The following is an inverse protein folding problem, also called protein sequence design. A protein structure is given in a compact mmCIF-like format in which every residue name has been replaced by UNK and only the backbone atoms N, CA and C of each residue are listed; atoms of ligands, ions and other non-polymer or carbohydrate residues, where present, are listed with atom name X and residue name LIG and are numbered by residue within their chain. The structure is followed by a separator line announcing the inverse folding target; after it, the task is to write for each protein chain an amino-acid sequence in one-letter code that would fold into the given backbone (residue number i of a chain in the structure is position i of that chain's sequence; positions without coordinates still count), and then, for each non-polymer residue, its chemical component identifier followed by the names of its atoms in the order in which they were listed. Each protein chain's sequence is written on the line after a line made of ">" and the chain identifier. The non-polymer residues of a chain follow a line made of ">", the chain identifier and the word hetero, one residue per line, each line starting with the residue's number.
data_IF_093760278700
#
_entry.id   IF_093760278700
#
_cell.length_a   1.000
_cell.length_b   1.000
_cell.length_c   1.000
_cell.angle_alpha   90.00
_cell.angle_beta   90.00
_cell.angle_gamma   90.00
#
_symmetry.space_group_name_H-M   'P 1'
#
loop_
_entity.id
_entity.type
_entity.pdbx_description
1 polymer ?
#
# COMPACT_ATOMS: atom_id res chain seq x y z
N UNK A 1 -12.40 8.38 -6.71
CA UNK A 1 -13.47 7.74 -5.64
C UNK A 1 -13.39 9.09 -3.99
N UNK A 2 -12.26 9.76 -4.13
CA UNK A 2 -12.37 10.62 -3.34
C UNK A 2 -13.60 11.66 -2.97
N UNK A 3 -14.92 11.61 -3.78
CA UNK A 3 -15.69 12.45 -3.35
C UNK A 3 -17.22 12.74 -2.25
N UNK A 4 -16.60 11.62 -1.69
CA UNK A 4 -17.39 11.19 -0.71
C UNK A 4 -17.17 11.23 0.87
N UNK A 5 -16.18 11.98 1.02
CA UNK A 5 -15.19 12.54 2.12
C UNK A 5 -16.50 13.62 3.23
N UNK A 6 -16.72 13.74 4.00
CA UNK A 6 -17.08 14.85 4.95
C UNK A 6 -16.67 14.34 6.17
N UNK A 7 -15.81 15.59 6.81
CA UNK A 7 -14.98 15.59 7.89
C UNK A 7 -16.39 15.49 9.09
N UNK A 8 -15.68 14.65 10.12
CA UNK A 8 -17.05 14.29 11.61
C UNK A 8 -17.77 13.34 10.70
N UNK A 9 -18.27 13.37 9.75
CA UNK A 9 -19.31 12.61 9.36
C UNK A 9 -19.00 11.06 8.36
N UNK A 10 -18.23 11.58 7.78
CA UNK A 10 -18.02 9.88 6.77
C UNK A 10 -17.07 10.43 6.31
N UNK A 11 -16.10 9.22 6.73
CA UNK A 11 -14.19 9.58 5.44
C UNK A 11 -14.10 8.41 5.15
N UNK A 12 -13.44 8.00 3.49
CA UNK A 12 -13.65 7.33 2.44
C UNK A 12 -12.44 7.27 1.74
N UNK A 13 -11.77 6.46 1.75
CA UNK A 13 -10.51 6.01 0.53
C UNK A 13 -10.77 4.68 -0.32
N UNK A 14 -10.90 5.09 -2.02
CA UNK A 14 -10.97 4.07 -2.63
C UNK A 14 -9.66 3.95 -3.65
N UNK A 15 -9.54 2.63 -4.10
CA UNK A 15 -9.04 2.37 -4.84
C UNK A 15 -9.31 0.80 -5.42
N UNK A 16 -9.60 1.02 -7.05
CA UNK A 16 -9.73 -0.14 -7.73
C UNK A 16 -8.41 -0.87 -7.85
N UNK A 17 -8.23 -2.27 -7.72
CA UNK A 17 -7.32 -3.31 -8.00
C UNK A 17 -8.07 -4.72 -8.84
N UNK A 18 -6.75 -4.35 -9.98
CA UNK A 18 -6.76 -5.47 -11.02
C UNK A 18 -5.63 -6.53 -10.47
N UNK A 19 -6.66 -7.71 -10.47
CA UNK A 19 -5.57 -8.98 -9.81
C UNK A 19 -5.43 -9.89 -11.07
N UNK A 20 -4.40 -10.40 -11.50
CA UNK A 20 -4.43 -10.93 -12.64
C UNK A 20 -5.07 -10.79 -13.96
N UNK A 21 -4.71 -9.23 -13.60
CA UNK A 21 -5.21 -8.55 -15.29
C UNK A 21 -7.04 -9.53 -15.73
N UNK A 22 -7.27 -10.63 -14.69
CA UNK A 22 -8.95 -11.27 -15.22
C UNK A 22 -10.21 -10.54 -13.70
N UNK A 23 -9.40 -10.08 -12.66
CA UNK A 23 -10.07 -10.11 -11.46
C UNK A 23 -10.31 -8.77 -11.06
N UNK A 24 -11.39 -7.98 -11.24
CA UNK A 24 -11.71 -6.57 -10.43
C UNK A 24 -12.50 -6.24 -9.45
N UNK A 25 -11.60 -5.51 -8.07
CA UNK A 25 -11.84 -5.45 -7.07
C UNK A 25 -12.06 -3.74 -6.69
N UNK A 26 -13.14 -3.36 -6.01
CA UNK A 26 -12.77 -2.22 -5.31
C UNK A 26 -12.85 -2.50 -3.92
N UNK A 27 -11.36 -1.76 -3.37
CA UNK A 27 -11.13 -1.54 -2.15
C UNK A 27 -11.69 -0.11 -1.56
N UNK A 28 -12.32 -0.08 -0.59
CA UNK A 28 -12.87 1.16 0.07
C UNK A 28 -12.46 0.98 1.99
N UNK A 29 -11.97 1.78 2.00
CA UNK A 29 -11.43 2.22 3.59
C UNK A 29 -12.72 3.46 3.91
N UNK A 30 -13.61 3.24 5.11
CA UNK A 30 -14.49 3.95 5.61
C UNK A 30 -14.06 3.97 7.21
N UNK A 31 -14.34 5.31 7.45
CA UNK A 31 -14.64 5.92 8.59
C UNK A 31 -15.59 6.50 9.27
N UNK A 32 -15.99 6.21 10.20
CA UNK A 32 -17.44 7.03 10.74
C UNK A 32 -16.82 6.33 12.06
N UNK A 33 -16.70 8.53 12.81
CA UNK A 33 -17.41 8.78 13.94
C UNK A 33 -18.47 8.55 15.06
N UNK A 34 -17.86 7.90 15.63
CA UNK A 34 -18.72 7.40 17.35
C UNK A 34 -19.96 8.87 17.41
N UNK A 35 -19.89 9.99 16.55
CA UNK A 35 -21.09 10.80 17.26
C UNK A 35 -22.92 9.91 16.90
N UNK A 36 -23.55 10.00 18.04
CA UNK A 36 -24.49 9.54 17.48
C UNK A 36 -25.55 10.89 16.42
N UNK A 37 -25.47 12.00 16.32
CA UNK A 37 -25.83 13.04 16.06
C UNK A 37 -25.82 12.83 14.08
N UNK A 38 -24.78 11.90 13.37
CA UNK A 38 -24.25 11.99 12.00
C UNK A 38 -25.10 10.63 11.59
N UNK A 39 -25.56 10.01 12.30
CA UNK A 39 -25.77 8.48 11.97
C UNK A 39 -26.77 8.49 10.40
N UNK A 40 -27.88 9.26 10.22
CA UNK A 40 -28.37 9.09 9.36
C UNK A 40 -27.57 9.57 8.28
N UNK A 41 -26.84 11.04 8.13
CA UNK A 41 -26.22 11.14 7.08
C UNK A 41 -25.22 10.49 6.46
N UNK A 42 -24.36 9.72 7.45
CA UNK A 42 -23.47 8.73 7.50
C UNK A 42 -24.10 7.49 6.76
N UNK A 43 -25.14 7.37 6.62
CA UNK A 43 -26.16 6.35 5.79
C UNK A 43 -26.33 6.60 4.32
N UNK A 44 -26.33 7.48 4.36
CA UNK A 44 -26.54 8.46 3.13
C UNK A 44 -25.51 8.30 2.18
N UNK A 45 -24.39 8.85 2.94
CA UNK A 45 -23.13 9.27 2.40
C UNK A 45 -22.75 7.62 1.88
N UNK A 46 -23.05 6.45 2.69
CA UNK A 46 -22.59 4.96 2.46
C UNK A 46 -23.21 4.26 1.02
N UNK A 47 -24.86 4.85 1.38
CA UNK A 47 -25.65 4.22 0.22
C UNK A 47 -25.09 4.92 -1.44
N UNK A 48 -25.00 6.37 -0.97
CA UNK A 48 -24.68 7.13 -2.29
C UNK A 48 -23.28 6.74 -3.04
N UNK A 49 -22.45 6.25 -2.11
CA UNK A 49 -20.81 5.35 -2.58
C UNK A 49 -20.86 4.06 -2.82
N UNK A 50 -21.60 3.71 -2.34
CA UNK A 50 -22.05 1.87 -2.72
C UNK A 50 -22.83 2.21 -4.26
N UNK A 51 -23.96 2.74 -4.15
CA UNK A 51 -24.55 3.09 -5.43
C UNK A 51 -24.08 3.43 -6.76
N UNK A 52 -23.05 4.46 -6.46
CA UNK A 52 -22.46 5.04 -7.78
C UNK A 52 -20.81 3.97 -7.97
N UNK A 53 -20.50 2.98 -6.92
CA UNK A 53 -19.41 2.35 -7.23
C UNK A 53 -19.83 0.99 -7.83
N UNK A 54 -20.53 0.56 -7.26
CA UNK A 54 -21.32 -1.19 -7.48
C UNK A 54 -22.52 -1.21 -8.10
N UNK A 55 -21.79 -1.46 -9.55
CA UNK A 55 -22.99 -1.91 -10.30
C UNK A 55 -23.04 -3.54 -10.35
N UNK A 56 -24.04 -4.17 -10.47
CA UNK A 56 -25.07 -5.58 -10.45
C UNK A 56 -23.46 -6.77 -10.82
N UNK A 57 -22.27 -6.37 -11.19
CA UNK A 57 -21.50 -7.48 -11.42
C UNK A 57 -20.17 -6.71 -10.89
N UNK A 58 -19.54 -5.81 -10.20
CA UNK A 58 -18.53 -5.87 -9.65
C UNK A 58 -18.02 -6.10 -8.33
N UNK A 59 -16.77 -6.76 -7.90
CA UNK A 59 -16.53 -7.21 -6.38
C UNK A 59 -16.15 -6.04 -5.57
N UNK A 60 -16.44 -5.95 -4.46
CA UNK A 60 -15.93 -5.28 -3.60
C UNK A 60 -15.33 -5.48 -1.84
N UNK A 61 -14.21 -4.59 -1.71
CA UNK A 61 -13.91 -5.30 -0.29
C UNK A 61 -14.34 -3.71 0.53
N UNK A 62 -14.99 -3.86 1.32
CA UNK A 62 -15.11 -2.55 2.87
C UNK A 62 -14.51 -3.08 3.62
N UNK A 63 -13.75 -1.85 3.98
CA UNK A 63 -13.10 -2.26 5.93
C UNK A 63 -13.19 -0.48 6.54
N UNK A 64 -12.69 -0.87 7.48
CA UNK A 64 -12.72 0.19 8.35
C UNK A 64 -13.37 0.24 9.69
N UNK A 65 -13.20 1.38 10.70
CA UNK A 65 -13.58 1.30 11.58
C UNK A 65 -15.14 2.21 11.92
N UNK A 66 -16.38 1.58 11.78
CA UNK A 66 -17.46 2.43 11.44
C UNK A 66 -18.27 2.91 12.73
N UNK A 67 -17.48 2.22 14.36
CA UNK A 67 -17.95 2.46 15.55
C UNK A 67 -19.34 2.39 15.44
N UNK A 68 -19.95 0.57 14.59
CA UNK A 68 -21.51 0.47 14.66
C UNK A 68 -21.15 -1.25 15.30
N UNK A 69 -21.32 -1.28 16.78
CA UNK A 69 -20.63 -2.53 17.57
C UNK A 69 -22.45 -3.73 16.86
N UNK A 70 -21.35 -4.61 15.77
CA UNK A 70 -22.09 -5.68 15.31
C UNK A 70 -22.96 -6.72 16.04
N UNK A 71 -22.20 -7.11 17.47
CA UNK A 71 -22.85 -7.86 18.57
C UNK A 71 -24.27 -7.06 19.23
N UNK A 72 -24.33 -5.70 18.91
CA UNK A 72 -25.51 -4.94 19.52
C UNK A 72 -26.74 -5.27 18.61
N UNK A 73 -27.90 -6.03 19.23
CA UNK A 73 -28.86 -5.40 18.22
C UNK A 73 -30.08 -3.99 18.63
N UNK A 74 -29.68 -3.41 17.95
CA UNK A 74 -30.07 -1.78 17.67
C UNK A 74 -30.36 -0.96 16.28
N UNK A 75 -31.45 -0.13 16.46
CA UNK A 75 -31.59 0.53 15.16
C UNK A 75 -31.00 0.80 13.94
N UNK A 76 -29.24 0.96 14.45
CA UNK A 76 -28.39 1.33 13.57
C UNK A 76 -27.71 0.04 13.00
N UNK A 77 -27.29 -0.60 13.70
CA UNK A 77 -27.07 -2.32 13.41
C UNK A 77 -28.10 -2.87 11.80
N UNK A 78 -29.01 -3.01 12.50
CA UNK A 78 -30.01 -3.21 11.46
C UNK A 78 -29.80 -2.66 10.59
N UNK A 79 -29.95 -1.40 10.38
CA UNK A 79 -30.26 -0.25 8.97
C UNK A 79 -28.56 -0.26 8.16
N UNK A 80 -27.04 -0.77 9.27
CA UNK A 80 -26.13 -1.57 8.85
C UNK A 80 -26.53 -2.54 7.49
N UNK A 81 -27.04 -3.63 8.24
CA UNK A 81 -27.53 -5.15 7.69
C UNK A 81 -27.97 -4.70 6.55
N UNK A 82 -29.25 -3.69 6.76
CA UNK A 82 -30.33 -3.85 5.46
C UNK A 82 -29.42 -3.28 4.44
N UNK A 83 -28.88 -2.44 4.40
CA UNK A 83 -27.74 -1.61 3.71
C UNK A 83 -26.72 -2.67 2.82
N UNK A 84 -26.17 -3.44 3.64
CA UNK A 84 -25.43 -4.92 3.06
C UNK A 84 -26.50 -5.72 2.44
N UNK A 85 -27.27 -6.12 3.04
CA UNK A 85 -27.91 -7.19 2.17
C UNK A 85 -28.40 -6.46 0.72
N UNK A 86 -28.95 -5.09 0.36
CA UNK A 86 -29.11 -4.52 -0.92
C UNK A 86 -27.82 -4.04 -1.84
N UNK A 87 -26.67 -4.27 -1.11
CA UNK A 87 -25.42 -4.57 -1.83
C UNK A 87 -24.97 -5.95 -2.07
N UNK A 88 -25.52 -6.85 -1.60
CA UNK A 88 -25.09 -7.97 -1.58
C UNK A 88 -23.84 -8.14 -0.51
N UNK A 89 -23.38 -7.29 0.22
CA UNK A 89 -22.38 -7.25 0.84
C UNK A 89 -22.38 -8.40 2.33
N UNK A 90 -22.01 -9.39 2.92
CA UNK A 90 -20.95 -10.28 3.91
C UNK A 90 -20.37 -9.29 4.67
N UNK A 91 -20.46 -9.80 6.27
CA UNK A 91 -19.68 -9.21 6.99
C UNK A 91 -18.60 -10.28 7.16
N UNK A 92 -16.94 -10.59 7.74
CA UNK A 92 -16.46 -11.38 7.54
C UNK A 92 -15.76 -11.74 8.92
N UNK A 93 -15.85 -10.85 9.87
CA UNK A 93 -15.42 -10.74 11.29
C UNK A 93 -16.48 -11.50 12.42
N UNK A 94 -15.64 -12.17 13.03
CA UNK A 94 -17.03 -13.03 13.45
C UNK A 94 -16.64 -12.71 15.60
N UNK A 95 -15.49 -11.79 15.27
CA UNK A 95 -14.97 -12.14 16.65
C UNK A 95 -14.30 -10.55 16.92
N UNK A 96 -14.51 -9.68 18.19
CA UNK A 96 -14.40 -8.44 18.98
C UNK A 96 -13.26 -7.53 17.99
N UNK A 97 -13.42 -6.84 17.56
CA UNK A 97 -11.96 -6.25 16.77
C UNK A 97 -11.73 -4.94 18.07
N UNK A 98 -12.22 -4.22 18.77
CA UNK A 98 -12.08 -3.48 19.68
C UNK A 98 -11.90 -3.95 21.15
N UNK A 99 -11.02 -4.26 22.16
CA UNK A 99 -10.95 -5.03 23.26
C UNK A 99 -10.54 -4.54 24.50
N UNK A 100 -10.92 -3.46 25.20
CA UNK A 100 -10.53 -2.85 26.29
C UNK A 100 -11.05 -3.53 27.69
N UNK A 101 -10.22 -3.05 29.03
CA UNK A 101 -10.50 -3.65 30.38
C UNK A 101 -11.75 -3.88 30.37
N UNK A 102 -12.89 -2.70 30.22
CA UNK A 102 -14.14 -2.87 30.05
C UNK A 102 -15.27 -3.56 29.28
N UNK A 103 -15.07 -3.44 27.72
CA UNK A 103 -15.30 -3.76 26.65
C UNK A 103 -14.87 -4.61 25.41
N UNK A 104 -15.91 -5.33 24.88
CA UNK A 104 -15.10 -6.42 23.84
C UNK A 104 -16.58 -6.34 22.76
N UNK A 105 -15.98 -5.20 21.51
CA UNK A 105 -16.67 -4.93 20.52
C UNK A 105 -16.11 -4.98 19.23
N UNK A 106 -16.86 -5.36 18.18
CA UNK A 106 -17.09 -5.42 16.67
C UNK A 106 -17.85 -4.41 16.20
N UNK A 107 -16.41 -3.16 16.41
CA UNK A 107 -16.76 -2.15 15.35
C UNK A 107 -15.97 -1.99 14.34
N UNK A 108 -14.86 -2.06 13.79
CA UNK A 108 -13.93 -2.90 12.99
C UNK A 108 -14.43 -3.78 12.00
N UNK A 109 -14.91 -3.30 10.58
CA UNK A 109 -15.87 -4.53 9.81
C UNK A 109 -14.77 -4.46 8.52
N UNK A 110 -15.18 -6.09 8.36
CA UNK A 110 -14.78 -6.38 7.35
C UNK A 110 -16.05 -6.97 5.99
N UNK A 111 -15.84 -5.85 5.22
CA UNK A 111 -17.87 -6.39 3.97
C UNK A 111 -17.38 -6.66 2.57
N UNK A 112 -17.68 -7.45 1.87
CA UNK A 112 -17.57 -7.67 0.78
C UNK A 112 -18.99 -8.53 0.17
N UNK A 113 -18.88 -8.40 -1.41
CA UNK A 113 -19.81 -9.49 -1.83
C UNK A 113 -18.99 -10.46 -2.16
N UNK A 114 -17.38 -10.67 -2.16
CA UNK A 114 -17.13 -11.64 -2.12
C UNK A 114 -17.49 -13.01 -1.96
N UNK A 115 -17.24 -14.06 -2.62
CA UNK A 115 -17.60 -15.44 -2.49
C UNK A 115 -16.80 -16.09 -0.93
N UNK A 116 -17.69 -16.47 0.50
CA UNK A 116 -16.88 -16.88 1.27
C UNK A 116 -15.36 -18.18 1.45
N UNK A 117 -15.54 -18.33 0.09
CA UNK A 117 -14.50 -19.58 -0.22
C UNK A 117 -12.85 -18.75 -0.41
N UNK A 118 -13.55 -17.43 -1.29
CA UNK A 118 -12.24 -16.50 -1.59
C UNK A 118 -11.61 -15.89 -0.74
N UNK A 119 -12.01 -15.42 0.13
CA UNK A 119 -11.77 -14.52 1.41
C UNK A 119 -11.69 -14.97 2.87
N UNK A 120 -10.84 -15.17 3.45
CA UNK A 120 -10.22 -15.32 4.92
C UNK A 120 -9.64 -14.59 5.62
N UNK A 121 -10.70 -14.25 6.81
CA UNK A 121 -10.39 -12.91 7.76
C UNK A 121 -10.21 -13.15 9.23
N UNK A 122 -8.85 -13.04 9.48
CA UNK A 122 -8.26 -13.42 11.28
C UNK A 122 -7.96 -12.13 11.93
N UNK A 123 -8.70 -11.92 13.12
CA UNK A 123 -8.73 -10.94 13.60
C UNK A 123 -7.23 -11.35 14.80
N UNK A 124 -6.46 -10.53 14.67
CA UNK A 124 -4.88 -10.32 15.07
C UNK A 124 -5.06 -9.35 16.26
N UNK A 125 -4.99 -9.54 17.52
CA UNK A 125 -4.46 -8.89 18.81
C UNK A 125 -2.93 -8.39 19.10
N UNK A 126 -2.30 -7.44 18.75
CA UNK A 126 -0.94 -7.12 18.18
C UNK A 126 -1.09 -6.72 19.77
N UNK A 127 -1.83 -6.19 20.44
CA UNK A 127 -1.91 -5.31 21.51
C UNK A 127 -0.72 -4.18 21.66
N UNK A 128 -1.11 -3.67 20.88
CA UNK A 128 -0.20 -2.40 21.00
C UNK A 128 -1.52 -1.33 20.85
N UNK A 129 -2.50 -1.26 21.00
CA UNK A 129 -4.16 -0.69 20.77
C UNK A 129 -4.93 -1.62 21.17
N UNK A 130 -5.98 -0.76 21.73
CA UNK A 130 -7.38 -1.44 22.25
C UNK A 130 -7.77 -2.09 20.83
N UNK A 131 -7.77 -1.77 19.53
CA UNK A 131 -7.84 -1.76 18.52
C UNK A 131 -7.03 -3.00 18.33
N UNK A 132 -7.86 -4.34 17.39
CA UNK A 132 -6.71 -5.52 16.70
C UNK A 132 -7.00 -5.33 15.31
N UNK A 133 -5.61 -6.07 14.63
CA UNK A 133 -5.35 -5.91 13.41
C UNK A 133 -6.57 -6.84 12.78
N UNK A 134 -7.10 -6.45 10.99
CA UNK A 134 -7.69 -7.67 10.47
C UNK A 134 -6.70 -8.00 9.60
N UNK A 135 -6.22 -9.19 9.21
CA UNK A 135 -5.44 -9.80 8.47
C UNK A 135 -6.00 -10.74 7.32
N UNK A 136 -6.28 -10.24 6.17
CA UNK A 136 -7.41 -10.61 5.15
C UNK A 136 -6.61 -11.41 3.93
N UNK A 137 -6.80 -12.23 3.64
CA UNK A 137 -6.22 -13.27 2.62
C UNK A 137 -7.46 -13.42 1.46
N UNK A 138 -7.00 -13.08 0.16
CA UNK A 138 -7.91 -13.46 -0.90
C UNK A 138 -7.05 -14.92 -1.08
N UNK A 139 -8.01 -15.46 -0.82
CA UNK A 139 -8.12 -17.42 -1.87
C UNK A 139 -8.40 -17.25 -3.36
N UNK A 140 -7.30 -16.96 -3.98
CA UNK A 140 -7.43 -17.37 -5.59
C UNK A 140 -7.55 -18.92 -5.73
N UNK A 141 -8.45 -19.81 -6.36
CA UNK A 141 -7.90 -21.20 -6.70
C UNK A 141 -6.95 -20.66 -8.38
N UNK A 142 -5.46 -21.31 -7.49
CA UNK A 142 -5.01 -21.60 -8.88
C UNK A 142 -5.51 -22.61 -9.65
N UNK A 143 -6.57 -22.60 -10.51
CA UNK A 143 -6.77 -23.44 -11.43
C UNK A 143 -5.05 -23.89 -12.25
N UNK A 144 -4.22 -23.07 -11.96
CA UNK A 144 -2.78 -23.85 -12.31
C UNK A 144 -1.81 -23.69 -11.33
N UNK A 145 -2.24 -24.38 -9.95
CA UNK A 145 -0.97 -24.88 -9.29
C UNK A 145 -0.09 -25.47 -9.71
N UNK A 146 0.77 -24.91 -10.49
CA UNK A 146 2.07 -25.44 -10.98
C UNK A 146 3.02 -25.33 -9.90
N UNK A 147 3.63 -26.62 -9.65
CA UNK A 147 4.74 -26.93 -8.35
C UNK A 147 5.78 -24.94 -8.87
N UNK A 148 6.30 -24.20 -7.93
CA UNK A 148 7.38 -23.69 -8.06
C UNK A 148 8.47 -24.13 -8.37
N UNK A 149 8.41 -24.11 -9.70
CA UNK A 149 9.30 -24.21 -10.64
C UNK A 149 10.22 -22.79 -11.04
N UNK A 150 11.66 -22.95 -10.39
CA UNK A 150 12.20 -22.21 -10.85
C UNK A 150 12.21 -21.44 -12.41
N UNK A 151 11.28 -20.98 -12.86
CA UNK A 151 11.55 -20.46 -14.35
C UNK A 151 10.84 -18.97 -14.59
N UNK A 152 11.45 -17.97 -15.13
CA UNK A 152 10.95 -17.46 -15.68
C UNK A 152 9.36 -16.97 -16.46
N UNK A 153 8.62 -16.33 -15.32
CA UNK A 153 6.87 -16.70 -15.88
C UNK A 153 6.56 -15.93 -16.56
N UNK A 154 5.98 -16.33 -18.19
CA UNK A 154 5.90 -15.89 -19.26
C UNK A 154 4.36 -15.48 -19.05
N UNK A 155 4.26 -14.25 -19.45
CA UNK A 155 2.90 -13.82 -18.87
C UNK A 155 1.87 -13.94 -20.81
N UNK A 156 1.05 -14.50 -20.69
CA UNK A 156 0.09 -14.58 -21.77
C UNK A 156 -0.65 -13.75 -21.85
N UNK A 157 -1.01 -13.30 -23.01
CA UNK A 157 -2.11 -12.46 -23.74
C UNK A 157 -2.65 -12.26 -24.50
N UNK A 158 -3.93 -12.03 -25.27
CA UNK A 158 -4.43 -12.29 -26.68
C UNK A 158 -4.21 -10.91 -27.27
N UNK A 159 -3.17 -11.05 -28.42
CA UNK A 159 -2.90 -10.20 -29.31
C UNK A 159 -4.18 -9.42 -30.33
N UNK A 160 -4.82 -7.74 -29.06
CA UNK A 160 -5.97 -7.52 -29.74
C UNK A 160 -5.56 -5.75 -29.83
N UNK A 161 -4.28 -5.95 -31.25
CA UNK A 161 -3.95 -5.47 -31.94
C UNK A 161 -5.29 -5.07 -32.98
N UNK A 162 -5.54 -3.97 -33.71
CA UNK A 162 -5.94 -2.95 -34.29
C UNK A 162 -6.56 -4.22 -35.49
N UNK A 163 -5.56 -4.34 -36.65
CA UNK A 163 -5.69 -5.68 -37.47
C UNK A 163 -6.61 -7.00 -36.93
N UNK A 164 -6.10 -7.45 -36.14
CA UNK A 164 -7.07 -8.97 -35.46
C UNK A 164 -8.15 -8.32 -34.98
N UNK A 165 -8.41 -7.45 -34.38
CA UNK A 165 -10.00 -7.07 -34.38
C UNK A 165 -10.51 -6.72 -35.46
N UNK A 166 -9.81 -6.49 -36.92
CA UNK A 166 -10.84 -6.03 -37.81
C UNK A 166 -10.92 -7.11 -38.12
N UNK A 167 -9.81 -8.27 -38.19
CA UNK A 167 -10.48 -9.57 -38.40
C UNK A 167 -11.66 -10.55 -37.75
N UNK A 168 -11.71 -10.04 -36.33
CA UNK A 168 -12.66 -10.82 -35.54
C UNK A 168 -13.78 -9.72 -35.84
N UNK A 169 -13.91 -8.80 -36.07
CA UNK A 169 -15.28 -7.80 -37.13
C UNK A 169 -15.98 -8.50 -38.21
N UNK A 170 -14.76 -9.00 -38.71
CA UNK A 170 -14.95 -9.69 -40.16
C UNK A 170 -15.69 -11.09 -40.13
N UNK A 171 -14.94 -11.59 -39.51
CA UNK A 171 -15.39 -13.10 -38.85
C UNK A 171 -16.78 -13.19 -38.37
N UNK A 172 -16.94 -12.39 -37.40
CA UNK A 172 -18.67 -12.46 -36.85
C UNK A 172 -19.33 -11.44 -37.98
N UNK A 173 -19.74 -11.22 -38.81
CA UNK A 173 -20.72 -10.84 -39.73
C UNK A 173 -20.54 -11.69 -40.97
N UNK A 174 -19.37 -13.24 -40.49
CA UNK A 174 -20.36 -13.99 -41.62
C UNK A 174 -20.73 -15.13 -40.81
N UNK A 175 -20.80 -15.21 -39.52
CA UNK A 175 -21.10 -15.98 -38.77
C UNK A 175 -22.98 -16.49 -38.68
N UNK A 176 -23.21 -18.02 -38.52
CA UNK A 176 -24.66 -17.76 -38.80
C UNK A 176 -25.12 -17.73 -37.26
N UNK A 177 -25.78 -16.20 -36.89
CA UNK A 177 -26.62 -16.58 -35.61
C UNK A 177 -28.10 -17.24 -35.53
N UNK A 178 -28.56 -18.25 -36.60
CA UNK A 178 -29.94 -18.78 -36.15
C UNK A 178 -29.74 -20.08 -35.06
N UNK A 179 -28.82 -20.41 -34.58
CA UNK A 179 -28.61 -21.18 -33.75
C UNK A 179 -28.97 -20.22 -32.71
N UNK A 180 -29.00 -19.15 -32.67
CA UNK A 180 -29.57 -18.48 -31.24
C UNK A 180 -31.22 -18.08 -31.40
N UNK A 181 -31.58 -18.34 -32.31
CA UNK A 181 -32.90 -17.80 -32.50
C UNK A 181 -34.15 -19.05 -32.15
N UNK A 182 -33.24 -20.80 -32.33
CA UNK A 182 -34.26 -21.50 -32.31
C UNK A 182 -34.34 -22.47 -30.64
N UNK A 183 -33.65 -21.64 -30.02
CA UNK A 183 -33.54 -22.15 -27.81
C UNK A 183 -34.25 -21.42 -27.34
N UNK A 184 -34.84 -22.52 -26.15
CA UNK A 184 -35.92 -21.84 -25.47
C UNK A 184 -35.57 -21.13 -24.46
N UNK A 185 -34.28 -21.08 -23.51
CA UNK A 185 -34.16 -20.52 -22.58
C UNK A 185 -32.83 -19.39 -23.01
N UNK A 186 -33.38 -18.46 -21.88
CA UNK A 186 -31.97 -16.94 -21.83
C UNK A 186 -30.61 -18.23 -22.00
N UNK A 187 -30.46 -18.81 -20.81
CA UNK A 187 -29.42 -19.12 -20.16
C UNK A 187 -28.53 -19.67 -21.28
N UNK A 188 -29.36 -20.39 -22.43
CA UNK A 188 -28.74 -21.73 -23.30
C UNK A 188 -28.42 -20.48 -24.77
N UNK A 189 -29.10 -19.64 -24.85
CA UNK A 189 -28.55 -18.43 -25.74
C UNK A 189 -27.74 -17.70 -25.30
N UNK A 190 -27.68 -17.36 -24.40
CA UNK A 190 -26.13 -16.45 -23.84
C UNK A 190 -25.01 -17.23 -23.93
N UNK A 191 -25.44 -18.64 -23.41
CA UNK A 191 -24.21 -19.65 -24.00
C UNK A 191 -23.79 -20.33 -25.49
N UNK A 192 -24.43 -20.11 -26.25
CA UNK A 192 -23.96 -20.30 -27.55
C UNK A 192 -23.59 -19.30 -28.00
N UNK A 193 -24.17 -17.85 -27.77
CA UNK A 193 -23.18 -16.39 -28.29
C UNK A 193 -22.11 -16.72 -27.30
N UNK A 194 -21.59 -16.70 -26.54
CA UNK A 194 -20.52 -16.88 -25.80
C UNK A 194 -19.02 -18.00 -26.22
N UNK A 195 -19.87 -18.93 -27.01
CA UNK A 195 -18.87 -20.19 -27.53
C UNK A 195 -18.54 -19.81 -28.99
N UNK A 196 -19.86 -19.10 -29.37
CA UNK A 196 -19.83 -18.82 -31.17
C UNK A 196 -18.58 -17.68 -31.09
N UNK A 197 -18.50 -16.50 -30.03
CA UNK A 197 -18.19 -15.70 -29.77
C UNK A 197 -16.17 -15.85 -29.41
N UNK A 198 -16.51 -16.96 -28.51
CA UNK A 198 -14.81 -17.02 -28.21
C UNK A 198 -14.10 -17.70 -29.21
N UNK A 199 -14.94 -18.53 -29.66
CA UNK A 199 -14.26 -19.31 -30.98
C UNK A 199 -13.75 -18.48 -32.18
N UNK A 200 -14.39 -17.40 -32.37
CA UNK A 200 -14.00 -16.49 -33.37
C UNK A 200 -12.92 -15.27 -33.05
N UNK A 201 -13.01 -15.45 -31.56
CA UNK A 201 -11.95 -14.57 -30.94
C UNK A 201 -10.65 -14.84 -30.56
N UNK A 202 -10.52 -16.47 -30.51
CA UNK A 202 -9.29 -17.21 -30.71
C UNK A 202 -8.86 -17.16 -31.65
N UNK A 203 -9.22 -17.40 -32.74
CA UNK A 203 -9.09 -17.30 -34.10
C UNK A 203 -8.73 -16.02 -35.04
N UNK A 204 -9.08 -14.82 -34.50
CA UNK A 204 -8.51 -13.50 -34.99
C UNK A 204 -7.77 -12.51 -33.47
N UNK A 205 -7.65 -12.97 -32.63
CA UNK A 205 -6.71 -12.83 -31.58
C UNK A 205 -6.26 -13.81 -30.44
N UNK A 206 -4.86 -14.23 -31.46
CA UNK A 206 -4.08 -15.03 -30.82
C UNK A 206 -3.46 -14.79 -29.93
N UNK A 207 -3.14 -16.06 -28.78
CA UNK A 207 -2.49 -16.49 -27.55
C UNK A 207 -0.78 -15.74 -27.53
N UNK A 208 -0.19 -14.83 -27.53
CA UNK A 208 0.79 -14.47 -27.28
C UNK A 208 1.79 -14.40 -25.99
N UNK A 209 3.20 -14.99 -25.39
CA UNK A 209 4.22 -15.17 -24.60
C UNK A 209 4.80 -13.87 -24.48
N UNK A 210 4.52 -13.23 -22.92
CA UNK A 210 6.21 -12.41 -23.12
C UNK A 210 6.48 -12.85 -21.91
N UNK A 211 8.19 -12.33 -21.54
CA UNK A 211 8.88 -12.51 -20.47
C UNK A 211 8.42 -11.32 -19.39
N UNK A 212 8.33 -11.58 -17.98
CA UNK A 212 8.14 -10.74 -16.95
C UNK A 212 9.92 -10.74 -16.27
N UNK A 213 10.00 -9.65 -16.07
CA UNK A 213 11.18 -8.95 -15.26
C UNK A 213 10.81 -8.85 -14.04
N UNK A 214 11.38 -9.97 -13.17
CA UNK A 214 11.44 -10.27 -11.83
C UNK A 214 12.28 -8.90 -11.13
N UNK A 215 11.41 -8.50 -10.32
CA UNK A 215 12.51 -7.22 -9.65
C UNK A 215 13.63 -8.17 -8.59
N UNK A 216 14.76 -8.05 -8.88
CA UNK A 216 15.85 -8.26 -7.62
C UNK A 216 15.43 -8.04 -6.33
N UNK A 217 15.68 -9.35 -5.59
CA UNK A 217 15.30 -9.33 -4.01
C UNK A 217 16.25 -8.16 -3.56
N UNK A 218 15.59 -7.45 -3.17
CA UNK A 218 15.30 -5.26 -2.61
C UNK A 218 16.47 -5.76 -1.31
N UNK A 219 17.25 -6.47 -0.98
CA UNK A 219 18.04 -6.09 0.12
C UNK A 219 18.87 -7.34 0.28
N UNK A 220 20.14 -7.50 -0.08
CA UNK A 220 21.34 -8.25 -0.30
C UNK A 220 21.77 -9.28 1.27
N UNK A 221 21.64 -8.08 1.98
CA UNK A 221 22.42 -8.34 3.55
C UNK A 221 21.20 -9.04 4.46
N UNK A 222 20.10 -9.13 3.82
CA UNK A 222 19.32 -10.11 4.87
C UNK A 222 19.14 -11.93 4.76
N UNK A 223 19.94 -12.28 5.89
CA UNK A 223 19.80 -13.77 5.65
C UNK A 223 18.58 -14.64 6.34
N UNK A 224 18.43 -15.59 6.31
CA UNK A 224 17.93 -16.75 7.12
C UNK A 224 17.46 -16.17 8.42
N UNK A 225 18.80 -16.47 9.20
CA UNK A 225 18.39 -16.16 10.67
C UNK A 225 18.40 -14.70 10.70
N UNK A 226 18.73 -13.85 10.22
CA UNK A 226 17.80 -12.79 10.60
C UNK A 226 16.30 -12.51 10.99
N UNK A 227 15.79 -13.38 9.78
CA UNK A 227 14.47 -13.48 9.32
C UNK A 227 13.82 -13.56 10.81
N UNK A 228 14.69 -15.24 10.97
CA UNK A 228 13.95 -16.00 11.79
C UNK A 228 14.13 -15.25 13.36
N UNK A 229 15.10 -14.37 13.76
CA UNK A 229 15.61 -14.00 14.58
C UNK A 229 14.47 -12.59 15.48
N UNK A 230 14.21 -11.96 13.59
CA UNK A 230 13.17 -11.29 13.63
C UNK A 230 11.47 -11.82 13.85
N UNK A 231 11.30 -12.56 13.62
CA UNK A 231 10.05 -13.58 14.36
C UNK A 231 9.64 -13.89 15.70
N UNK A 232 11.12 -14.49 16.04
CA UNK A 232 11.37 -14.94 17.76
C UNK A 232 11.48 -13.52 18.34
N UNK A 233 11.79 -12.29 18.02
CA UNK A 233 11.59 -11.29 18.79
C UNK A 233 10.22 -10.48 18.66
N UNK A 234 9.54 -11.03 17.96
CA UNK A 234 8.09 -10.66 17.97
C UNK A 234 7.07 -11.72 18.39
N UNK A 235 7.76 -12.69 18.62
CA UNK A 235 7.10 -13.56 19.63
C UNK A 235 6.76 -13.65 21.38
N UNK A 236 8.74 -12.56 21.56
CA UNK A 236 8.92 -12.86 22.84
C UNK A 236 7.57 -11.38 23.34
N UNK A 237 8.09 -10.48 22.36
CA UNK A 237 6.92 -9.08 22.54
C UNK A 237 5.84 -9.45 23.20
N UNK A 238 5.37 -10.61 22.08
CA UNK A 238 3.81 -10.91 22.64
C UNK A 238 4.07 -11.66 23.96
N UNK A 239 4.07 -12.13 24.90
CA UNK A 239 4.68 -13.16 25.89
C UNK A 239 5.02 -11.93 26.74
N UNK A 240 6.07 -10.89 26.66
CA UNK A 240 6.10 -9.95 27.58
C UNK A 240 4.98 -8.98 28.21
N UNK A 241 3.40 -9.61 27.93
CA UNK A 241 2.01 -9.24 28.13
C UNK A 241 1.49 -10.32 29.44
N UNK A 242 1.91 -11.26 29.28
CA UNK A 242 1.33 -12.16 30.27
C UNK A 242 2.49 -12.80 31.09
N UNK A 243 3.81 -12.24 31.03
CA UNK A 243 4.84 -12.42 31.85
C UNK A 243 5.72 -11.45 32.16
N UNK A 244 5.40 -10.70 33.98
CA UNK A 244 6.28 -9.51 33.75
C UNK A 244 7.44 -9.92 34.94
N UNK A 245 7.98 -11.10 34.80
CA UNK A 245 8.96 -11.28 35.98
C UNK A 245 10.45 -10.25 35.45
N UNK A 246 10.95 -10.57 36.46
CA UNK A 246 12.11 -9.45 36.19
C UNK A 246 13.22 -10.18 35.34
N UNK A 247 13.43 -11.45 35.09
CA UNK A 247 14.26 -12.02 34.45
C UNK A 247 13.52 -12.43 33.15
N UNK A 248 12.33 -12.40 32.83
CA UNK A 248 12.06 -12.98 31.61
C UNK A 248 11.82 -11.23 30.51
N UNK A 249 11.64 -10.63 31.65
CA UNK A 249 11.75 -8.92 31.12
C UNK A 249 13.35 -8.47 30.30
N UNK A 250 14.34 -8.47 31.69
CA UNK A 250 15.93 -9.02 31.35
C UNK A 250 16.27 -9.72 30.16
N UNK A 251 15.80 -10.91 29.58
CA UNK A 251 16.04 -11.76 28.83
C UNK A 251 15.51 -11.35 27.09
N UNK A 252 14.73 -10.68 27.17
CA UNK A 252 13.32 -9.58 26.34
C UNK A 252 13.99 -8.71 25.93
N UNK A 253 14.71 -7.97 26.54
CA UNK A 253 15.83 -6.54 26.32
C UNK A 253 17.55 -7.05 26.24
N UNK A 254 18.03 -8.16 26.77
CA UNK A 254 18.59 -8.81 25.81
C UNK A 254 19.00 -9.29 24.71
N UNK A 255 17.70 -10.14 24.24
CA UNK A 255 17.49 -10.47 22.82
C UNK A 255 17.56 -9.49 21.78
N UNK A 256 16.64 -7.99 21.96
CA UNK A 256 16.68 -6.83 21.09
C UNK A 256 18.10 -6.42 21.23
N UNK A 257 18.84 -6.13 22.16
CA UNK A 257 19.72 -5.54 21.88
C UNK A 257 20.82 -6.62 20.79
N UNK A 258 20.93 -7.74 21.34
CA UNK A 258 21.97 -8.49 20.73
C UNK A 258 21.18 -9.05 19.04
N UNK A 259 19.75 -8.68 18.93
CA UNK A 259 19.04 -8.62 17.25
C UNK A 259 19.77 -7.67 16.50
N UNK A 260 19.63 -6.07 17.47
CA UNK A 260 19.94 -5.29 16.58
C UNK A 260 21.41 -4.93 16.63
N UNK A 261 22.68 -5.67 17.30
CA UNK A 261 23.89 -5.91 16.85
C UNK A 261 24.36 -6.79 15.68
N UNK A 262 23.35 -7.63 15.52
CA UNK A 262 23.24 -8.70 13.95
C UNK A 262 23.01 -8.02 12.78
N UNK A 263 21.58 -7.09 13.02
CA UNK A 263 21.29 -6.56 11.96
C UNK A 263 23.11 -5.46 11.58
N UNK A 264 23.49 -4.87 12.27
CA UNK A 264 24.57 -3.43 12.12
C UNK A 264 25.22 -4.52 11.46
N UNK A 265 25.44 -5.35 11.95
CA UNK A 265 27.42 -5.91 11.50
C UNK A 265 26.59 -6.74 10.19
N UNK A 266 25.90 -7.54 9.73
CA UNK A 266 25.40 -7.72 8.68
C UNK A 266 25.44 -6.60 7.38
N UNK A 267 24.60 -5.11 8.16
CA UNK A 267 25.06 -4.18 6.97
C UNK A 267 25.80 -4.12 6.81
N UNK A 268 27.01 -3.74 7.37
CA UNK A 268 28.60 -3.67 7.63
C UNK A 268 28.99 -4.80 7.16
N UNK A 269 29.17 -5.87 7.06
CA UNK A 269 29.70 -6.78 6.06
C UNK A 269 29.47 -6.58 4.87
N UNK A 270 27.79 -6.42 4.79
CA UNK A 270 27.39 -5.84 2.99
C UNK A 270 28.09 -5.08 2.52
N UNK A 271 28.02 -4.10 3.37
CA UNK A 271 28.79 -2.50 2.32
C UNK A 271 30.39 -3.14 2.39
N UNK A 272 31.08 -3.51 3.58
CA UNK A 272 32.30 -4.14 3.34
C UNK A 272 32.88 -4.35 2.25
N UNK A 273 32.34 -5.98 1.89
CA UNK A 273 32.09 -6.77 0.92
C UNK A 273 31.85 -5.85 -0.33
N UNK A 274 31.26 -4.65 -0.60
CA UNK A 274 30.71 -4.58 -1.86
C UNK A 274 31.65 -3.43 -1.98
N UNK A 275 32.53 -2.83 -0.90
CA UNK A 275 33.62 -1.44 -1.33
C UNK A 275 34.89 -2.21 -1.51
N UNK A 276 34.71 -3.50 -0.63
CA UNK A 276 36.68 -4.40 -1.07
C UNK A 276 36.68 -4.87 -2.59
N UNK A 277 35.68 -5.15 -3.34
CA UNK A 277 35.84 -5.68 -5.04
C UNK A 277 34.91 -4.66 -5.91
N UNK A 278 35.25 -3.35 -5.81
CA UNK A 278 35.06 -2.50 -6.49
C UNK A 278 36.32 -2.03 -7.08
N UNK A 279 36.43 -2.16 -8.41
CA UNK A 279 37.77 -1.14 -9.01
C UNK A 279 37.71 0.49 -8.47
N UNK A 280 36.46 0.78 -8.27
CA UNK A 280 36.38 2.52 -8.19
C UNK A 280 35.46 2.99 -6.80
N UNK A 281 36.04 2.32 -5.80
CA UNK A 281 35.32 2.62 -4.32
C UNK A 281 35.11 4.06 -4.14
N UNK A 282 35.23 5.35 -4.66
CA UNK A 282 34.76 6.67 -5.06
C UNK A 282 33.46 6.23 -5.31
N UNK A 283 33.15 6.34 -6.88
CA UNK A 283 32.30 6.52 -7.39
C UNK A 283 31.06 5.27 -6.62
N UNK A 284 31.27 4.18 -6.31
CA UNK A 284 30.77 2.85 -5.74
C UNK A 284 29.63 3.49 -4.13
N UNK A 285 30.82 4.29 -3.36
CA UNK A 285 30.33 4.75 -2.07
C UNK A 285 29.97 5.81 -2.43
N UNK A 286 29.62 7.05 -3.58
CA UNK A 286 28.56 7.77 -3.50
C UNK A 286 27.84 7.17 -3.93
N UNK A 287 27.48 5.91 -4.83
CA UNK A 287 26.40 5.69 -5.56
C UNK A 287 25.23 4.85 -4.42
N UNK A 288 26.32 4.41 -3.20
CA UNK A 288 25.33 3.69 -2.55
C UNK A 288 24.68 4.58 -1.40
N UNK A 289 25.56 5.59 -1.17
CA UNK A 289 25.04 6.59 0.11
C UNK A 289 23.47 7.57 -1.02
N UNK A 290 23.51 7.42 -2.28
CA UNK A 290 22.74 8.39 -3.05
C UNK A 290 21.61 7.60 -2.93
N UNK A 291 21.83 5.89 -3.53
CA UNK A 291 20.63 4.69 -2.85
C UNK A 291 20.06 4.89 -1.98
N UNK A 292 20.43 5.26 -0.61
CA UNK A 292 20.07 5.52 0.87
C UNK A 292 19.31 6.74 0.65
N UNK A 293 19.80 7.80 0.09
CA UNK A 293 18.50 9.03 -0.20
C UNK A 293 17.49 9.00 -0.73
N UNK A 294 16.08 8.81 0.07
CA UNK A 294 15.02 8.94 -0.47
C UNK A 294 14.31 10.62 -0.97
N UNK A 295 15.34 11.03 -1.80
CA UNK A 295 15.00 12.51 -2.03
C UNK A 295 15.38 12.62 -3.63
N UNK A 296 14.63 12.52 -4.83
CA UNK A 296 15.33 13.09 -5.82
C UNK A 296 16.24 14.10 -6.29
N UNK A 297 17.09 13.83 -6.46
CA UNK A 297 18.22 15.14 -6.42
C UNK A 297 17.48 16.32 -6.95
N UNK A 298 17.71 17.07 -5.65
CA UNK A 298 17.32 18.30 -6.27
C UNK A 298 17.62 19.00 -7.45
N UNK A 299 16.94 19.25 -8.49
CA UNK A 299 17.82 19.57 -9.70
C UNK A 299 18.65 21.03 -9.66
N UNK A 300 19.70 20.87 -9.68
CA UNK A 300 20.61 22.14 -9.47
C UNK A 300 20.33 23.29 -10.62
N UNK A 301 19.36 24.37 -10.16
CA UNK A 301 19.61 25.22 -11.39
C UNK A 301 20.29 25.29 -12.41
N UNK A 302 19.57 25.27 -13.52
CA UNK A 302 20.28 25.09 -14.94
C UNK A 302 21.42 26.00 -15.37
N UNK A 303 21.37 26.95 -14.30
CA UNK A 303 23.14 27.85 -13.81
C UNK A 303 23.90 27.40 -13.31
N UNK A 304 24.34 26.14 -14.29
CA UNK A 304 25.82 25.54 -13.19
C UNK A 304 27.09 26.57 -13.90
N UNK A 305 27.83 27.06 -13.05
CA UNK A 305 28.78 27.73 -13.13
C UNK A 305 29.91 26.91 -13.77
N UNK A 306 30.63 26.74 -14.67
CA UNK A 306 31.59 25.89 -15.20
C UNK A 306 32.45 25.80 -13.82
N UNK A 307 33.22 24.34 -13.46
CA UNK A 307 34.10 23.80 -12.82
C UNK A 307 35.27 24.98 -12.66
N UNK A 308 35.56 25.93 -13.20
CA UNK A 308 36.62 27.23 -13.74
C UNK A 308 35.73 27.97 -12.80
N UNK A 309 35.14 28.65 -12.91
CA UNK A 309 33.83 29.87 -12.26
C UNK A 309 33.68 29.62 -10.92
N UNK A 310 33.35 28.64 -10.51
CA UNK A 310 33.08 28.23 -8.91
C UNK A 310 34.30 28.02 -8.17
N UNK A 311 35.79 27.16 -8.85
CA UNK A 311 36.89 27.04 -8.64
C UNK A 311 37.57 28.95 -8.05
N UNK A 312 37.15 29.82 -8.93
CA UNK A 312 37.71 31.12 -9.06
C UNK A 312 36.64 31.77 -8.28
N UNK A 313 36.07 31.50 -7.93
CA UNK A 313 35.27 32.33 -6.88
C UNK A 313 35.07 31.59 -5.43
N UNK A 314 35.26 30.10 -5.59
CA UNK A 314 35.80 29.88 -4.04
C UNK A 314 37.08 30.29 -3.71
N UNK A 315 38.03 30.42 -4.35
CA UNK A 315 39.54 30.39 -4.35
C UNK A 315 39.83 32.16 -3.99
N UNK A 316 38.87 32.92 -4.38
CA UNK A 316 39.07 34.39 -4.20
C UNK A 316 38.14 35.29 -3.31
N UNK A 317 36.85 34.65 -3.19
CA UNK A 317 35.87 35.16 -2.11
C UNK A 317 36.59 35.64 -0.95
N UNK A 318 37.63 35.25 -0.17
CA UNK A 318 38.41 35.60 1.20
C UNK A 318 39.21 37.14 0.40
N UNK A 319 39.41 37.78 -1.00
CA UNK A 319 40.20 38.48 -0.79
C UNK A 319 39.08 39.79 -1.16
N UNK A 320 37.84 39.18 -1.86
CA UNK A 320 36.75 39.98 -2.26
C UNK A 320 36.21 40.70 -1.08
N UNK A 321 35.66 40.22 0.30
CA UNK A 321 35.24 40.41 1.38
C UNK A 321 36.24 41.12 2.35
N UNK A 322 37.75 41.27 1.92
CA UNK A 322 38.73 42.26 2.22
C UNK A 322 38.32 43.43 1.86
N UNK A 323 38.38 43.64 0.80
CA UNK A 323 37.75 44.72 0.10
C UNK A 323 36.62 45.46 0.76
N UNK A 324 35.60 44.58 1.34
CA UNK A 324 34.70 45.52 1.95
C UNK A 324 34.93 45.60 3.30
N UNK A 325 35.49 45.76 4.03
CA UNK A 325 35.93 46.28 5.21
C UNK A 325 36.87 47.41 5.63
N UNK A 326 36.20 48.78 5.58
CA UNK A 326 37.06 49.89 5.50
C UNK A 326 37.08 49.70 7.56
N UNK A 327 38.72 50.36 7.05
CA UNK A 327 39.29 50.18 8.73
C UNK A 327 38.53 50.92 9.66
N UNK A 328 37.92 50.43 10.96
CA UNK A 328 37.32 52.04 12.22
C UNK A 328 38.13 52.73 12.18
N UNK A 329 37.32 54.20 12.01
CA UNK A 329 38.21 55.31 12.13
C UNK A 329 37.62 55.69 13.53
N UNK A 330 39.24 55.81 13.93
CA UNK A 330 40.28 55.60 15.69
C UNK A 330 39.11 57.10 15.86
N UNK A 331 38.53 57.59 16.77
CA UNK A 331 37.91 58.50 17.52
C UNK A 331 38.92 59.12 18.21
N UNK A 332 39.88 59.99 18.30
CA UNK A 332 40.45 61.01 19.23
C UNK A 332 40.00 61.63 20.50
N UNK A 333 40.72 60.61 21.58
CA UNK A 333 40.50 61.45 23.15
C UNK A 333 40.96 62.49 22.93
N UNK A 334 40.07 63.78 23.68
CA UNK A 334 40.37 64.78 24.07
C UNK A 334 38.81 65.10 25.07
N UNK A 335 39.14 65.27 26.41
CA UNK A 335 38.57 66.42 26.94
C UNK A 335 37.14 66.61 27.57
N UNK A 336 36.82 65.87 29.12
CA UNK A 336 36.49 66.39 30.05
C UNK A 336 35.33 67.88 30.09
N UNK A 337 34.57 67.76 30.42
CA UNK A 337 33.94 67.99 31.89
C UNK A 337 32.37 67.95 32.49
N UNK A 338 32.88 67.24 33.46
CA UNK A 338 31.30 67.70 34.49
C UNK A 338 30.61 68.65 34.50
N UNK A 339 29.20 69.00 34.36
CA UNK A 339 28.59 69.78 35.00
C UNK A 339 27.71 69.39 36.39
N UNK A 340 28.08 69.45 37.37
CA UNK A 340 26.78 69.32 38.45
C UNK A 340 25.97 69.56 39.09
N UNK A 341 24.79 69.19 39.34
CA UNK A 341 23.78 69.93 40.32
C UNK A 341 22.54 70.18 39.17
N UNK A 342 21.31 69.90 39.72
CA UNK A 342 20.65 69.89 41.44
C UNK A 342 19.68 68.28 40.91
#
# INVERSE_FOLDING_TARGET
>A
MNSFSQEMIFESAGIELVINNEFKIILFYIYRPPHPQNVNTFFKYFYDLLSKHLSKQKYCLILGDLNVDWFKQNPITHRLKDLMNEFNLKQFVNSPTRVTSTSSTLIDHVLSNVERDMLQVEVIGTGLSDHFAQNINFLFENSLAQKPIHNTSNETFYDTCSENLKTLNYLLSKENWNSLTETVSATQKFKNFLNIFKYNFTLACPLKRKKKNIPKIAKPWLTKGIITSSKRLKELDFKKKNNKSSEFLNYCSTYKKIYRKVIRAAKATHLTKQLTTTDNLSRDAWRIIDSDRSKPRALLPTDKPSPEVFNQYFANIGQQKHSLITEPTLMSQSDVTCPNTL
#
